data_IF_209438565706
#
_entry.id   IF_209438565706
#
_cell.length_a   1.000
_cell.length_b   1.000
_cell.length_c   1.000
_cell.angle_alpha   90.00
_cell.angle_beta   90.00
_cell.angle_gamma   90.00
#
_symmetry.space_group_name_H-M   'P 1'
#
loop_
_entity.id
_entity.type
_entity.pdbx_description
1 polymer ?
#
# COMPACT_ATOMS: atom_id res chain seq x y z
N UNK A 1 34.70 21.18 -4.82
CA UNK A 1 34.10 20.21 -6.88
C UNK A 1 32.64 20.00 -6.22
N UNK A 2 31.42 20.74 -6.09
CA UNK A 2 30.30 20.39 -5.94
C UNK A 2 29.34 20.27 -6.83
N UNK A 3 29.01 18.82 -7.25
CA UNK A 3 28.25 18.64 -8.13
C UNK A 3 26.64 18.49 -7.63
N UNK A 4 26.10 19.87 -8.20
CA UNK A 4 24.15 20.47 -8.29
C UNK A 4 23.62 19.34 -8.93
N UNK A 5 23.11 18.51 -8.33
CA UNK A 5 22.17 17.55 -9.19
C UNK A 5 20.93 18.31 -9.26
N UNK A 6 20.15 18.40 -10.65
CA UNK A 6 19.18 19.05 -10.97
C UNK A 6 18.42 17.70 -10.98
N UNK A 7 17.22 17.30 -10.24
CA UNK A 7 16.21 16.55 -10.43
C UNK A 7 15.24 17.29 -11.14
N UNK A 8 14.89 16.42 -12.80
CA UNK A 8 14.22 16.68 -13.55
C UNK A 8 13.05 15.98 -13.78
N UNK A 9 11.98 16.61 -12.80
CA UNK A 9 10.49 16.09 -12.85
C UNK A 9 9.99 15.60 -14.21
N UNK A 10 9.75 14.69 -14.55
CA UNK A 10 9.29 13.93 -16.25
C UNK A 10 8.07 13.94 -15.56
N UNK A 11 7.22 15.00 -16.24
CA UNK A 11 5.97 15.18 -16.29
C UNK A 11 5.39 13.63 -17.20
N UNK A 12 4.79 12.40 -16.49
CA UNK A 12 4.29 11.22 -17.12
C UNK A 12 3.09 11.81 -17.88
N UNK A 13 2.96 11.67 -19.38
CA UNK A 13 1.59 11.48 -20.40
C UNK A 13 0.69 10.60 -19.42
N UNK A 14 -0.75 11.51 -18.93
CA UNK A 14 -1.97 10.67 -18.74
C UNK A 14 -3.04 10.14 -19.37
N UNK A 15 -2.43 8.97 -19.16
CA UNK A 15 -3.46 8.10 -20.39
C UNK A 15 -4.50 7.76 -20.24
N UNK A 16 -5.41 8.46 -20.63
CA UNK A 16 -6.87 8.62 -21.14
C UNK A 16 -7.78 7.16 -20.82
N UNK A 17 -8.18 7.14 -19.93
CA UNK A 17 -8.86 6.04 -20.03
C UNK A 17 -10.91 6.80 -20.01
N UNK A 18 -11.08 6.66 -20.94
CA UNK A 18 -12.33 7.10 -21.21
C UNK A 18 -12.92 5.71 -21.59
N UNK A 19 -13.57 5.11 -20.35
CA UNK A 19 -14.10 4.12 -20.20
C UNK A 19 -15.83 4.75 -20.05
N UNK A 20 -17.13 4.74 -21.11
CA UNK A 20 -18.80 4.85 -20.65
C UNK A 20 -19.20 4.36 -20.14
N UNK A 21 -19.11 5.16 -19.06
CA UNK A 21 -20.04 5.00 -17.67
C UNK A 21 -21.35 5.24 -18.04
N UNK A 22 -22.04 3.90 -17.84
CA UNK A 22 -23.68 3.75 -18.32
C UNK A 22 -24.43 4.11 -17.42
N UNK A 23 -25.32 5.30 -17.38
CA UNK A 23 -26.13 5.88 -16.36
C UNK A 23 -27.33 5.07 -16.05
N UNK A 24 -27.51 3.77 -15.18
CA UNK A 24 -28.63 3.35 -15.18
C UNK A 24 -29.34 4.42 -13.87
N UNK A 25 -30.83 4.56 -14.45
CA UNK A 25 -31.23 5.63 -13.64
C UNK A 25 -31.90 4.81 -12.39
N UNK A 26 -31.69 5.45 -11.12
CA UNK A 26 -32.11 5.35 -9.59
C UNK A 26 -33.74 4.87 -9.69
N UNK A 27 -34.43 4.24 -10.15
CA UNK A 27 -35.52 4.05 -9.88
C UNK A 27 -35.89 3.55 -8.43
N UNK A 28 -36.53 4.48 -7.48
CA UNK A 28 -37.11 3.70 -6.26
C UNK A 28 -38.27 2.45 -6.53
N UNK A 29 -37.68 1.33 -5.34
CA UNK A 29 -38.34 0.74 -4.92
C UNK A 29 -38.07 0.16 -3.52
N UNK A 30 -38.98 0.54 -2.74
CA UNK A 30 -39.48 -0.14 -1.83
C UNK A 30 -40.17 -1.32 -2.10
N UNK A 31 -38.90 -2.46 -1.83
CA UNK A 31 -40.09 -3.76 -1.53
C UNK A 31 -39.50 -4.62 -0.83
N UNK A 32 -39.88 -5.15 0.09
CA UNK A 32 -40.05 -6.43 1.29
C UNK A 32 -38.59 -7.47 0.63
N UNK A 33 -38.04 -7.34 2.30
CA UNK A 33 -36.35 -8.13 3.00
C UNK A 33 -37.10 -9.53 3.19
N UNK A 34 -37.38 -10.32 1.63
CA UNK A 34 -38.01 -11.98 2.36
C UNK A 34 -36.82 -12.56 3.28
N UNK A 35 -37.51 -12.94 3.89
CA UNK A 35 -37.03 -13.75 5.11
C UNK A 35 -35.66 -15.10 4.89
N UNK A 36 -34.93 -14.59 4.90
CA UNK A 36 -34.01 -15.84 4.68
C UNK A 36 -34.51 -17.19 5.28
N UNK A 37 -35.16 -17.94 4.59
CA UNK A 37 -35.61 -19.35 4.85
C UNK A 37 -34.15 -20.10 5.08
N UNK A 38 -33.87 -20.43 6.25
CA UNK A 38 -32.82 -21.83 6.45
C UNK A 38 -32.87 -22.73 5.86
N UNK A 39 -32.25 -23.04 4.53
CA UNK A 39 -32.54 -24.52 4.06
C UNK A 39 -32.53 -25.56 4.78
N UNK A 40 -32.94 -26.17 5.46
CA UNK A 40 -33.47 -27.43 6.62
C UNK A 40 -32.72 -28.71 5.28
N UNK A 41 -31.56 -29.43 6.28
CA UNK A 41 -30.94 -30.27 5.08
C UNK A 41 -31.74 -31.51 4.90
N UNK A 42 -32.01 -31.67 3.93
CA UNK A 42 -32.92 -32.63 3.45
C UNK A 42 -32.34 -34.00 3.83
N UNK A 43 -32.59 -34.50 4.61
CA UNK A 43 -32.35 -36.04 5.20
C UNK A 43 -33.11 -37.06 3.79
N UNK A 44 -31.62 -36.87 2.99
CA UNK A 44 -31.87 -37.90 1.73
C UNK A 44 -30.39 -39.13 2.14
N UNK A 45 -31.23 -39.69 3.21
CA UNK A 45 -30.73 -41.24 3.07
C UNK A 45 -30.69 -42.11 1.74
N UNK A 46 -29.83 -41.87 0.45
CA UNK A 46 -29.83 -42.45 -0.30
C UNK A 46 -28.35 -43.34 0.15
N UNK A 47 -29.42 -44.58 -0.01
CA UNK A 47 -28.59 -45.96 0.18
C UNK A 47 -27.30 -46.07 -0.72
N UNK A 48 -26.18 -45.81 -0.34
CA UNK A 48 -24.78 -45.81 -1.27
C UNK A 48 -24.66 -47.15 -1.64
N UNK A 49 -24.27 -47.45 -2.59
CA UNK A 49 -23.79 -48.91 -3.10
C UNK A 49 -22.56 -49.09 -2.44
N UNK A 50 -22.80 -50.16 -1.85
CA UNK A 50 -21.37 -50.88 -1.45
C UNK A 50 -20.40 -51.49 -2.66
N UNK A 51 -19.64 -50.75 -2.82
CA UNK A 51 -18.38 -51.06 -3.85
C UNK A 51 -17.18 -52.10 -3.27
N UNK A 52 -17.87 -52.98 -2.73
CA UNK A 52 -16.57 -53.97 -1.71
C UNK A 52 -15.33 -54.63 -2.99
N UNK A 53 -15.15 -53.60 -3.77
CA UNK A 53 -14.00 -54.26 -4.86
C UNK A 53 -13.00 -53.11 -4.28
N UNK A 54 -11.97 -53.86 -3.59
CA UNK A 54 -10.68 -53.24 -3.16
C UNK A 54 -10.32 -52.40 -4.20
N UNK A 55 -9.57 -51.03 -4.15
CA UNK A 55 -9.42 -50.45 -5.40
C UNK A 55 -7.69 -51.64 -6.06
N UNK A 56 -7.50 -52.18 -7.19
CA UNK A 56 -6.59 -52.42 -7.90
C UNK A 56 -5.46 -51.36 -7.50
N UNK A 57 -4.02 -51.39 -6.34
CA UNK A 57 -3.35 -50.49 -6.26
C UNK A 57 -2.53 -50.21 -6.83
N UNK A 58 -2.80 -49.52 -8.36
CA UNK A 58 -2.32 -48.88 -9.32
C UNK A 58 -0.92 -48.69 -9.05
N UNK A 59 0.28 -49.95 -9.44
CA UNK A 59 1.94 -49.77 -9.02
C UNK A 59 1.89 -47.86 -10.19
N UNK A 60 2.44 -47.63 -8.84
CA UNK A 60 2.63 -45.79 -9.49
C UNK A 60 3.70 -46.16 -10.08
N UNK A 61 4.43 -46.05 -11.53
CA UNK A 61 5.80 -46.18 -11.64
C UNK A 61 6.83 -45.72 -11.07
N UNK A 62 7.72 -45.66 -10.89
CA UNK A 62 8.98 -45.09 -9.69
C UNK A 62 9.15 -44.20 -10.21
N UNK A 63 8.85 -42.68 -9.50
CA UNK A 63 9.14 -41.62 -9.85
C UNK A 63 10.90 -41.73 -10.69
N UNK A 64 10.64 -40.77 -11.56
CA UNK A 64 12.39 -40.42 -11.93
C UNK A 64 13.18 -40.13 -11.29
N UNK A 65 13.78 -40.99 -10.86
CA UNK A 65 14.86 -40.36 -10.12
C UNK A 65 15.73 -39.18 -10.35
N UNK A 66 15.64 -38.26 -9.31
CA UNK A 66 16.34 -37.12 -9.40
C UNK A 66 17.53 -36.97 -9.57
N UNK A 67 18.08 -35.97 -10.37
CA UNK A 67 19.37 -35.93 -10.27
C UNK A 67 19.76 -35.49 -8.89
N UNK A 68 20.92 -36.37 -8.11
CA UNK A 68 21.53 -35.67 -6.89
C UNK A 68 22.31 -34.91 -7.40
N UNK A 69 22.32 -33.61 -7.22
CA UNK A 69 22.58 -32.34 -7.42
C UNK A 69 24.30 -32.42 -6.25
N UNK A 70 25.12 -31.92 -6.66
CA UNK A 70 26.55 -32.27 -5.54
C UNK A 70 26.60 -30.47 -4.74
N UNK A 71 26.68 -30.94 -3.86
CA UNK A 71 26.38 -29.81 -2.74
C UNK A 71 26.55 -28.66 -3.06
N UNK A 72 27.57 -28.26 -3.88
CA UNK A 72 28.25 -26.75 -4.43
C UNK A 72 26.90 -26.45 -4.99
N UNK A 73 26.57 -27.40 -5.92
CA UNK A 73 25.08 -26.89 -6.98
C UNK A 73 23.78 -26.89 -6.24
N UNK A 74 23.47 -27.30 -5.28
CA UNK A 74 22.38 -27.56 -4.52
C UNK A 74 22.74 -26.40 -3.22
N UNK A 75 23.48 -25.79 -2.97
CA UNK A 75 23.78 -24.32 -1.99
C UNK A 75 23.29 -23.55 -3.43
N UNK A 76 24.35 -23.32 -4.25
CA UNK A 76 24.19 -22.50 -5.15
C UNK A 76 22.68 -21.84 -5.79
N UNK A 77 22.07 -22.82 -6.20
CA UNK A 77 20.21 -22.83 -6.36
C UNK A 77 19.66 -22.49 -5.14
N UNK A 78 20.18 -22.90 -3.69
CA UNK A 78 19.52 -22.24 -2.85
C UNK A 78 19.83 -20.79 -2.37
N UNK A 79 21.16 -20.60 -2.34
CA UNK A 79 21.58 -18.81 -2.65
C UNK A 79 20.74 -18.76 -3.93
N UNK A 80 20.26 -18.63 -4.71
CA UNK A 80 19.38 -18.17 -6.06
C UNK A 80 18.04 -17.85 -5.08
N UNK A 81 17.38 -19.03 -4.97
CA UNK A 81 16.08 -19.69 -4.92
C UNK A 81 15.69 -18.95 -3.66
N UNK A 82 16.13 -18.80 -2.83
CA UNK A 82 15.89 -18.50 -0.86
C UNK A 82 14.93 -17.05 -1.26
N UNK A 83 13.69 -17.35 -0.36
CA UNK A 83 13.33 -15.75 0.16
C UNK A 83 14.01 -14.68 1.25
N UNK A 84 14.28 -13.39 1.29
CA UNK A 84 14.88 -13.03 2.26
C UNK A 84 14.22 -11.77 2.73
N UNK A 85 14.46 -10.98 3.94
CA UNK A 85 13.61 -9.39 3.76
C UNK A 85 14.93 -8.53 3.60
N UNK A 86 14.78 -7.64 3.32
CA UNK A 86 15.38 -6.37 3.64
C UNK A 86 14.38 -5.47 4.65
N UNK A 87 14.55 -5.17 5.75
CA UNK A 87 13.96 -4.21 6.72
C UNK A 87 14.11 -3.31 6.75
N UNK A 88 13.41 -1.98 6.75
CA UNK A 88 13.29 -0.42 6.60
C UNK A 88 12.77 0.42 8.27
N UNK A 89 13.24 0.81 8.29
CA UNK A 89 12.52 1.95 9.55
C UNK A 89 12.28 3.18 9.43
N UNK A 90 11.21 3.49 8.69
CA UNK A 90 11.01 5.09 8.98
C UNK A 90 10.72 5.90 10.13
N UNK A 91 11.88 6.71 10.77
CA UNK A 91 12.02 6.97 12.08
C UNK A 91 11.12 8.83 11.66
N UNK A 92 10.66 9.29 12.32
CA UNK A 92 9.82 10.94 12.41
C UNK A 92 10.86 11.40 13.40
N UNK A 93 11.97 12.72 12.87
CA UNK A 93 12.49 13.38 13.88
C UNK A 93 11.70 15.00 13.29
N UNK A 94 11.09 15.06 14.32
CA UNK A 94 10.51 16.59 14.40
C UNK A 94 11.22 17.57 15.54
N UNK A 95 11.11 18.72 15.20
CA UNK A 95 11.90 19.90 15.99
C UNK A 95 10.52 19.85 17.54
N UNK A 96 10.77 19.67 18.15
CA UNK A 96 9.67 20.05 18.99
C UNK A 96 9.88 21.34 19.89
N UNK A 97 8.84 22.21 20.18
CA UNK A 97 9.44 23.46 21.32
C UNK A 97 9.34 23.02 22.51
N UNK A 98 10.75 23.00 22.91
CA UNK A 98 11.10 22.74 24.87
C UNK A 98 10.17 24.24 24.89
N UNK A 99 9.46 23.96 26.49
CA UNK A 99 8.61 25.16 26.86
C UNK A 99 9.47 26.17 27.48
N UNK A 100 10.84 26.26 27.16
CA UNK A 100 11.81 27.57 27.43
C UNK A 100 12.19 28.37 25.98
N UNK A 101 11.42 28.12 24.91
CA UNK A 101 11.67 28.89 23.90
C UNK A 101 12.68 28.29 22.75
N UNK A 102 13.64 27.33 23.28
CA UNK A 102 14.39 26.26 22.54
C UNK A 102 13.74 25.50 21.46
N UNK A 103 14.50 25.33 20.22
CA UNK A 103 14.06 24.24 19.34
C UNK A 103 15.24 22.70 19.96
N UNK A 104 14.54 21.62 20.72
CA UNK A 104 14.81 21.16 20.88
C UNK A 104 14.31 19.73 19.98
N UNK A 105 15.31 18.34 19.76
CA UNK A 105 14.60 17.46 18.73
C UNK A 105 13.99 16.81 19.85
N UNK A 106 12.64 16.32 19.20
CA UNK A 106 12.03 14.87 19.65
C UNK A 106 13.26 13.32 19.91
N UNK A 107 13.00 12.87 20.57
CA UNK A 107 13.78 11.21 19.87
C UNK A 107 12.83 10.53 19.19
N UNK A 108 13.66 10.08 18.15
CA UNK A 108 12.94 9.64 17.11
C UNK A 108 11.88 8.88 17.21
N UNK A 109 10.52 9.09 16.66
CA UNK A 109 9.71 7.76 16.31
C UNK A 109 9.61 7.03 15.54
N UNK A 110 9.32 5.98 15.92
CA UNK A 110 9.08 5.05 14.81
C UNK A 110 7.89 5.18 14.14
N UNK A 111 7.51 5.47 12.46
CA UNK A 111 6.47 6.03 12.13
C UNK A 111 5.93 4.76 11.18
N UNK A 112 6.92 3.66 11.10
CA UNK A 112 6.56 2.15 10.48
C UNK A 112 7.55 1.92 10.51
N UNK A 113 7.17 0.34 10.62
CA UNK A 113 8.45 -0.50 10.15
C UNK A 113 7.91 -1.26 8.78
N UNK A 114 8.67 -1.26 7.55
CA UNK A 114 8.48 -2.08 5.81
C UNK A 114 9.56 -3.44 5.92
N UNK A 115 8.99 -4.38 6.06
CA UNK A 115 9.92 -5.27 5.07
C UNK A 115 9.59 -5.61 3.82
N UNK A 116 10.85 -5.27 2.26
CA UNK A 116 10.86 -6.00 1.57
C UNK A 116 11.30 -7.48 1.04
N UNK A 117 10.03 -8.63 0.70
CA UNK A 117 10.59 -9.25 0.25
C UNK A 117 11.28 -9.48 -0.38
N UNK A 118 12.28 -10.56 -0.78
CA UNK A 118 13.28 -10.54 -2.19
C UNK A 118 13.69 -11.97 -2.59
N UNK A 119 14.06 -12.10 -3.33
CA UNK A 119 14.55 -13.69 -3.89
C UNK A 119 15.93 -13.64 -4.09
N UNK A 120 16.71 -14.47 -3.27
CA UNK A 120 17.96 -15.10 -4.17
C UNK A 120 19.50 -14.01 -3.42
N UNK A 121 20.13 -14.44 -4.06
CA UNK A 121 21.51 -13.60 -3.59
C UNK A 121 21.30 -12.34 -4.55
N UNK A 122 21.05 -12.08 -5.82
CA UNK A 122 20.71 -10.92 -6.20
C UNK A 122 19.58 -10.11 -5.15
N UNK A 123 19.02 -10.49 -4.99
CA UNK A 123 17.96 -9.49 -4.20
C UNK A 123 16.93 -9.10 -5.07
N UNK A 124 16.44 -10.05 -5.88
CA UNK A 124 15.54 -9.75 -7.04
C UNK A 124 14.06 -9.14 -5.98
N UNK A 125 13.50 -8.06 -5.85
CA UNK A 125 12.02 -7.61 -5.06
C UNK A 125 10.97 -8.47 -5.49
N UNK A 126 10.68 -9.40 -4.35
CA UNK A 126 9.47 -9.60 -4.50
C UNK A 126 8.29 -9.24 -4.63
N UNK A 127 7.92 -8.27 -4.57
CA UNK A 127 6.65 -7.42 -4.40
C UNK A 127 5.05 -7.77 -4.91
N UNK A 128 4.19 -7.94 -3.87
CA UNK A 128 2.99 -7.91 -3.74
C UNK A 128 2.66 -9.35 -4.72
N UNK A 129 2.00 -9.45 -5.99
CA UNK A 129 1.52 -10.58 -6.19
C UNK A 129 2.48 -11.51 -6.37
N UNK A 130 4.25 -11.35 -6.48
CA UNK A 130 4.99 -12.35 -6.94
C UNK A 130 5.20 -12.93 -6.04
N UNK A 131 5.16 -12.12 -4.15
CA UNK A 131 5.98 -12.74 -3.33
C UNK A 131 4.33 -13.75 -2.75
N UNK A 132 3.34 -13.89 -3.40
CA UNK A 132 2.32 -14.85 -2.76
C UNK A 132 2.27 -16.15 -4.10
N UNK A 133 2.74 -15.65 -5.09
CA UNK A 133 3.12 -16.71 -6.35
C UNK A 133 3.84 -17.03 -6.00
N UNK A 134 5.39 -16.97 -5.64
CA UNK A 134 6.72 -17.78 -5.70
C UNK A 134 6.50 -18.77 -4.43
N UNK A 135 5.52 -18.53 -3.64
CA UNK A 135 5.05 -19.43 -2.45
C UNK A 135 3.76 -20.06 -2.67
N UNK A 136 3.57 -20.25 -3.70
CA UNK A 136 2.21 -20.93 -4.21
C UNK A 136 0.91 -20.78 -3.59
N UNK A 137 0.67 -19.49 -3.35
CA UNK A 137 -0.22 -19.35 -2.41
C UNK A 137 -1.32 -18.20 -2.89
N UNK A 138 -2.23 -19.34 -4.04
CA UNK A 138 -3.10 -18.26 -4.97
C UNK A 138 -4.53 -17.97 -4.21
N UNK A 139 -4.47 -18.28 -3.14
CA UNK A 139 -5.64 -17.24 -2.47
C UNK A 139 -5.23 -15.75 -1.87
N UNK A 140 -3.82 -16.37 -1.58
CA UNK A 140 -3.03 -14.81 -1.06
C UNK A 140 -2.94 -13.91 -2.09
N UNK A 141 -2.90 -14.39 -3.43
CA UNK A 141 -2.98 -13.39 -4.72
C UNK A 141 -3.90 -13.27 -5.06
N UNK A 142 -5.03 -13.88 -4.87
CA UNK A 142 -6.27 -13.03 -5.00
C UNK A 142 -6.61 -12.20 -4.11
N UNK A 143 -6.31 -12.16 -2.75
CA UNK A 143 -6.66 -11.25 -2.21
C UNK A 143 -5.77 -10.11 -2.16
N UNK A 144 -4.79 -10.16 -2.49
CA UNK A 144 -3.85 -8.98 -2.48
C UNK A 144 -4.50 -8.22 -3.93
N UNK A 145 -4.72 -8.84 -4.92
CA UNK A 145 -5.22 -8.10 -6.05
C UNK A 145 -6.52 -7.48 -5.87
N UNK A 146 -7.53 -8.06 -4.95
CA UNK A 146 -9.03 -7.48 -4.70
C UNK A 146 -8.66 -6.18 -3.70
N UNK A 147 -7.43 -6.36 -2.83
CA UNK A 147 -7.33 -5.08 -1.78
C UNK A 147 -6.70 -4.03 -2.58
N UNK A 148 -5.21 -4.57 -3.67
CA UNK A 148 -5.16 -3.47 -4.68
C UNK A 148 -6.19 -2.60 -5.73
N UNK A 149 -6.94 -3.19 -5.72
CA UNK A 149 -8.45 -2.84 -6.82
C UNK A 149 -9.14 -1.65 -5.86
N UNK A 150 -9.44 -2.35 -4.41
CA UNK A 150 -9.98 -1.39 -3.73
C UNK A 150 -9.32 -0.26 -3.28
N UNK A 151 -7.89 0.00 -3.29
CA UNK A 151 -6.78 0.91 -3.32
C UNK A 151 -7.24 1.87 -4.13
N UNK A 152 -6.57 0.89 -5.92
CA UNK A 152 -6.73 1.73 -6.72
C UNK A 152 -8.15 2.78 -7.15
N UNK A 153 -9.52 2.13 -6.81
CA UNK A 153 -10.41 2.87 -6.70
C UNK A 153 -10.54 3.81 -5.74
N UNK A 154 -10.45 3.90 -4.64
CA UNK A 154 -10.43 4.81 -3.41
C UNK A 154 -9.66 5.81 -4.18
N UNK A 155 -8.41 5.35 -4.30
CA UNK A 155 -7.52 6.76 -4.66
C UNK A 155 -7.72 7.65 -5.69
N UNK A 156 -8.63 7.04 -7.09
CA UNK A 156 -8.92 7.19 -7.92
C UNK A 156 -9.99 8.25 -7.80
N UNK A 157 -11.43 7.80 -7.01
CA UNK A 157 -12.53 7.78 -6.68
C UNK A 157 -11.77 9.55 -5.74
N UNK A 158 -10.60 9.60 -4.80
CA UNK A 158 -10.64 10.69 -4.11
C UNK A 158 -9.64 11.56 -4.87
N UNK A 159 -9.06 11.47 -5.97
CA UNK A 159 -8.44 12.24 -7.16
C UNK A 159 -9.69 12.69 -7.73
N UNK A 160 -9.78 12.48 -7.79
CA UNK A 160 -11.19 12.90 -9.27
C UNK A 160 -12.56 14.00 -8.42
N UNK A 161 -12.34 13.82 -7.23
CA UNK A 161 -13.24 14.36 -5.88
C UNK A 161 -12.63 15.34 -5.72
N UNK A 162 -11.16 15.39 -5.40
CA UNK A 162 -10.08 16.55 -5.18
C UNK A 162 -9.99 17.19 -6.35
N UNK A 163 -9.97 17.64 -7.68
CA UNK A 163 -9.85 17.70 -8.89
C UNK A 163 -11.49 18.31 -9.45
N UNK A 164 -12.23 18.24 -8.96
CA UNK A 164 -13.85 18.48 -8.79
C UNK A 164 -13.96 19.79 -7.92
N UNK A 165 -13.31 19.33 -6.68
CA UNK A 165 -13.12 20.88 -5.74
C UNK A 165 -12.21 22.06 -5.85
N UNK A 166 -11.66 21.48 -6.41
CA UNK A 166 -10.39 22.41 -7.18
C UNK A 166 -11.15 23.11 -8.45
N UNK A 167 -11.44 22.61 -9.10
CA UNK A 167 -12.49 22.98 -10.72
C UNK A 167 -13.33 23.90 -9.69
N UNK A 168 -13.90 23.67 -9.42
CA UNK A 168 -15.02 24.78 -8.47
C UNK A 168 -14.40 25.67 -7.72
N UNK A 169 -13.36 25.85 -7.29
CA UNK A 169 -12.61 27.21 -6.55
C UNK A 169 -11.74 27.57 -7.85
N UNK A 170 -11.17 27.24 -8.42
CA UNK A 170 -10.62 28.07 -9.83
C UNK A 170 -11.71 28.30 -11.18
N UNK A 171 -12.59 28.12 -10.95
CA UNK A 171 -13.80 28.29 -11.55
C UNK A 171 -14.52 29.37 -11.33
N UNK A 172 -14.51 29.69 -10.12
CA UNK A 172 -14.78 30.84 -9.38
C UNK A 172 -13.78 31.71 -9.24
N UNK A 173 -12.46 31.57 -9.26
CA UNK A 173 -11.67 32.64 -9.16
C UNK A 173 -11.36 33.53 -10.12
N UNK A 174 -12.35 34.05 -10.82
CA UNK A 174 -12.01 35.47 -11.28
C UNK A 174 -12.08 36.90 -10.82
N UNK A 175 -11.45 37.10 -9.48
CA UNK A 175 -11.78 38.22 -8.64
C UNK A 175 -11.21 39.63 -9.80
N UNK A 176 -12.02 40.70 -9.80
CA UNK A 176 -11.65 42.17 -9.41
C UNK A 176 -11.69 42.94 -8.62
N UNK A 177 -12.23 42.42 -6.99
CA UNK A 177 -12.76 42.63 -6.16
C UNK A 177 -11.36 42.63 -5.20
N UNK A 178 -10.58 43.27 -4.61
CA UNK A 178 -9.22 43.13 -4.26
C UNK A 178 -9.59 43.00 -2.23
N UNK A 179 -10.68 42.77 -2.31
CA UNK A 179 -10.83 43.03 -1.00
C UNK A 179 -10.90 41.97 0.40
N UNK A 180 -11.05 41.17 -0.22
CA UNK A 180 -11.04 39.52 0.36
C UNK A 180 -9.84 38.86 0.64
N UNK A 181 -8.69 39.34 0.88
CA UNK A 181 -7.65 38.98 1.11
C UNK A 181 -7.18 37.81 2.07
N UNK A 182 -7.05 36.30 2.47
CA UNK A 182 -6.78 35.55 3.32
C UNK A 182 -6.29 36.37 4.23
N UNK A 183 -4.94 37.04 4.20
CA UNK A 183 -3.97 37.57 5.11
C UNK A 183 -4.48 38.67 5.79
N UNK A 184 -5.84 39.56 5.23
CA UNK A 184 -6.55 40.67 6.14
C UNK A 184 -7.24 40.36 7.35
N UNK A 185 -6.81 41.72 8.31
CA UNK A 185 -7.75 41.23 9.91
C UNK A 185 -9.45 41.18 9.48
N UNK A 186 -9.71 41.61 8.26
CA UNK A 186 -11.39 41.68 8.27
C UNK A 186 -12.02 40.49 7.47
N UNK A 187 -11.12 39.10 7.08
CA UNK A 187 -11.50 37.99 6.50
C UNK A 187 -13.12 37.46 6.64
N UNK A 188 -13.64 37.18 7.95
CA UNK A 188 -14.23 36.99 8.62
C UNK A 188 -15.45 37.78 8.24
N UNK A 189 -15.26 39.21 8.42
CA UNK A 189 -16.45 40.11 7.87
C UNK A 189 -16.43 39.58 6.61
N UNK A 190 -15.72 39.89 5.69
CA UNK A 190 -15.82 40.25 4.04
C UNK A 190 -16.60 38.72 4.12
N UNK A 191 -16.36 37.25 4.69
CA UNK A 191 -16.96 36.49 3.86
C UNK A 191 -18.53 36.29 4.34
N UNK A 192 -18.66 36.62 5.79
CA UNK A 192 -19.97 36.60 6.74
C UNK A 192 -21.14 37.37 5.39
N UNK A 193 -20.51 38.37 5.25
CA UNK A 193 -21.32 39.68 4.12
C UNK A 193 -21.71 39.52 2.93
N UNK A 194 -20.83 38.61 2.11
CA UNK A 194 -20.85 37.96 0.61
C UNK A 194 -22.01 36.99 0.93
N UNK A 195 -21.59 36.03 1.88
CA UNK A 195 -22.88 34.89 2.28
C UNK A 195 -24.19 35.56 2.52
N UNK A 196 -24.42 36.51 3.17
CA UNK A 196 -25.63 36.99 3.68
C UNK A 196 -26.19 38.03 2.26
N UNK A 197 -25.02 38.35 1.40
CA UNK A 197 -25.72 38.94 -0.23
C UNK A 197 -26.32 37.38 -0.98
N UNK A 198 -25.92 37.02 -0.13
CA UNK A 198 -26.40 35.48 -0.89
C UNK A 198 -25.51 35.03 -2.54
N UNK A 199 -24.22 35.70 -2.45
CA UNK A 199 -23.01 35.38 -3.21
C UNK A 199 -23.16 34.11 -3.93
N UNK A 200 -23.43 33.98 -4.94
CA UNK A 200 -23.40 32.09 -5.76
C UNK A 200 -21.72 31.59 -5.66
N UNK A 201 -21.05 32.54 -6.04
CA UNK A 201 -19.26 32.53 -6.50
C UNK A 201 -18.92 32.44 -5.33
N UNK A 202 -18.98 33.01 -4.04
CA UNK A 202 -18.55 32.74 -2.09
C UNK A 202 -18.85 31.58 -1.98
N UNK A 203 -20.45 30.84 -1.99
CA UNK A 203 -21.08 29.61 -1.88
C UNK A 203 -20.07 28.63 -3.06
N UNK A 204 -20.27 28.80 -4.00
CA UNK A 204 -19.26 27.80 -4.83
C UNK A 204 -18.07 27.72 -4.55
N UNK A 205 -17.48 28.47 -4.38
CA UNK A 205 -15.32 28.43 -3.58
C UNK A 205 -16.05 27.60 -2.29
N UNK A 206 -16.55 27.61 -1.51
CA UNK A 206 -16.23 27.16 0.25
C UNK A 206 -17.67 25.34 -0.06
N UNK A 207 -18.49 25.61 -1.19
CA UNK A 207 -18.67 24.00 -1.38
C UNK A 207 -17.22 23.26 -2.30
N UNK A 208 -16.37 23.90 -3.23
CA UNK A 208 -15.03 24.19 -3.82
C UNK A 208 -14.36 22.86 -2.97
N UNK A 209 -13.99 23.76 -1.84
CA UNK A 209 -12.99 23.80 -1.10
C UNK A 209 -13.39 22.46 0.05
N UNK A 210 -14.94 22.28 0.56
CA UNK A 210 -15.52 21.24 1.26
C UNK A 210 -14.99 19.51 0.29
N UNK A 211 -15.48 19.90 -1.30
CA UNK A 211 -15.00 18.75 -2.07
C UNK A 211 -13.81 18.74 -2.06
N UNK A 212 -13.12 19.41 -2.09
CA UNK A 212 -11.19 19.28 -2.04
C UNK A 212 -11.03 18.67 -1.17
N UNK A 213 -11.20 19.10 0.09
CA UNK A 213 -10.92 18.69 1.34
C UNK A 213 -11.24 17.08 1.79
N UNK A 214 -12.34 16.54 1.48
CA UNK A 214 -12.61 15.34 1.29
C UNK A 214 -12.06 14.64 0.22
N UNK A 215 -11.80 14.84 -0.72
CA UNK A 215 -10.51 14.53 -1.90
C UNK A 215 -9.84 13.76 -1.07
N UNK A 216 -9.23 14.79 -0.15
CA UNK A 216 -7.41 14.24 0.29
C UNK A 216 -7.68 13.91 1.17
N UNK A 217 -8.69 13.72 2.07
CA UNK A 217 -9.13 12.56 3.03
C UNK A 217 -9.00 11.43 2.37
N UNK A 218 -9.87 11.55 1.32
CA UNK A 218 -10.26 9.82 0.87
C UNK A 218 -8.68 9.39 0.06
N UNK A 219 -8.23 10.45 -0.12
CA UNK A 219 -6.89 9.97 -1.12
C UNK A 219 -5.83 9.20 0.07
N UNK A 220 -5.75 9.97 1.45
CA UNK A 220 -5.01 10.26 2.65
C UNK A 220 -5.17 8.74 2.97
N UNK A 221 -6.22 8.23 3.48
CA UNK A 221 -7.35 7.04 3.91
C UNK A 221 -6.97 5.99 2.84
N UNK A 222 -6.71 6.27 1.68
CA UNK A 222 -6.10 5.25 0.67
C UNK A 222 -4.57 4.75 0.40
N UNK A 223 -4.16 5.81 1.25
CA UNK A 223 -2.68 5.76 1.25
C UNK A 223 -2.02 4.64 2.59
N UNK A 224 -2.96 4.93 3.70
CA UNK A 224 -3.48 3.62 4.83
C UNK A 224 -3.51 2.79 4.95
N UNK A 225 -4.06 2.02 4.22
CA UNK A 225 -4.62 0.80 3.46
C UNK A 225 -2.96 0.19 2.99
N UNK A 226 -3.19 -0.67 4.12
CA UNK A 226 -2.15 -1.50 3.25
C UNK A 226 -2.61 -3.37 2.33
N UNK A 227 -2.37 -3.36 1.06
CA UNK A 227 -2.56 -4.02 0.27
C UNK A 227 -2.36 -5.39 0.36
N UNK A 228 -1.22 -5.74 1.57
CA UNK A 228 -0.59 -7.01 1.86
C UNK A 228 -2.30 -7.60 2.89
N UNK A 229 -2.92 -8.73 2.56
CA UNK A 229 -3.43 -9.68 3.35
C UNK A 229 -3.03 -10.22 4.33
N UNK A 230 -1.75 -10.20 4.44
CA UNK A 230 -1.50 -10.78 5.60
C UNK A 230 -0.54 -9.73 7.08
N UNK A 231 -0.27 -9.94 7.80
CA UNK A 231 0.68 -9.46 9.08
C UNK A 231 2.10 -9.69 8.47
N UNK A 232 3.34 -8.76 8.48
CA UNK A 232 4.54 -8.87 8.36
C UNK A 232 4.93 -10.62 8.67
N UNK A 233 5.00 -10.62 9.74
CA UNK A 233 5.53 -11.16 10.56
C UNK A 233 4.53 -12.81 10.22
N UNK A 234 3.98 -12.61 9.56
CA UNK A 234 2.87 -13.92 9.06
C UNK A 234 4.10 -14.08 7.47
N UNK A 235 4.16 -13.28 6.72
CA UNK A 235 4.97 -13.23 5.16
C UNK A 235 6.18 -14.07 5.98
N UNK A 236 6.92 -13.50 7.09
CA UNK A 236 8.23 -14.12 7.19
C UNK A 236 7.89 -15.40 7.64
N UNK A 237 7.47 -15.91 7.94
CA UNK A 237 7.03 -17.31 8.76
C UNK A 237 6.64 -18.31 7.48
N UNK A 238 5.79 -17.88 6.56
CA UNK A 238 5.58 -18.46 4.92
C UNK A 238 6.86 -18.66 4.53
N UNK A 239 7.60 -17.84 4.14
CA UNK A 239 8.78 -17.46 3.70
C UNK A 239 10.04 -18.11 4.03
N UNK A 240 10.39 -18.62 5.55
CA UNK A 240 10.93 -19.36 6.29
C UNK A 240 10.12 -20.85 5.66
N UNK A 241 8.87 -21.14 5.63
CA UNK A 241 8.63 -22.52 5.38
C UNK A 241 8.64 -22.97 4.26
N UNK A 242 8.68 -22.22 3.54
CA UNK A 242 9.36 -22.08 1.75
C UNK A 242 10.64 -22.56 1.82
N UNK A 243 11.64 -21.70 2.67
CA UNK A 243 13.50 -21.98 2.29
C UNK A 243 13.54 -23.24 3.19
N UNK A 244 12.51 -23.84 4.18
CA UNK A 244 12.91 -25.17 4.95
C UNK A 244 12.59 -25.83 3.62
N UNK A 245 11.74 -26.33 2.57
CA UNK A 245 11.18 -26.83 2.21
C UNK A 245 12.72 -26.93 1.22
N UNK A 246 12.61 -25.84 0.40
CA UNK A 246 13.43 -26.24 -0.66
C UNK A 246 15.37 -26.39 -0.28
N UNK A 247 15.17 -26.36 1.08
CA UNK A 247 16.91 -26.75 1.56
C UNK A 247 16.46 -28.48 1.55
N UNK A 248 15.03 -29.05 2.08
CA UNK A 248 15.23 -30.62 1.40
C UNK A 248 14.88 -31.03 0.13
N UNK A 249 14.45 -30.28 -0.99
CA UNK A 249 14.00 -30.32 -1.62
C UNK A 249 15.69 -30.58 -2.51
N UNK A 250 16.98 -29.51 -1.62
CA UNK A 250 18.03 -29.43 -2.64
C UNK A 250 19.08 -30.68 -1.60
N UNK A 251 19.04 -31.38 -0.95
CA UNK A 251 19.09 -31.91 -0.16
C UNK A 251 20.16 -31.34 1.05
N UNK A 252 19.84 -30.34 1.19
CA UNK A 252 20.71 -29.31 2.15
C UNK A 252 20.42 -29.26 3.75
N UNK A 253 20.03 -31.05 4.07
CA UNK A 253 19.42 -31.09 5.42
C UNK A 253 20.32 -30.89 6.32
N UNK A 254 20.39 -29.12 6.85
CA UNK A 254 20.48 -28.97 8.45
C UNK A 254 22.47 -29.61 8.67
N UNK A 255 23.19 -28.29 8.32
CA UNK A 255 24.38 -28.16 8.70
C UNK A 255 23.76 -27.79 10.24
N UNK A 256 23.86 -28.45 11.69
CA UNK A 256 23.64 -28.20 13.17
C UNK A 256 24.37 -26.88 13.19
N UNK A 257 25.22 -26.40 12.60
CA UNK A 257 26.14 -25.14 13.08
C UNK A 257 25.37 -23.85 12.68
N UNK A 258 24.35 -24.33 12.30
CA UNK A 258 23.36 -22.36 12.27
C UNK A 258 23.52 -21.92 13.24
N UNK A 259 24.45 -21.69 13.36
CA UNK A 259 24.02 -20.29 14.62
C UNK A 259 23.55 -19.49 14.18
N UNK A 260 22.26 -19.20 14.72
CA UNK A 260 21.39 -18.06 14.78
C UNK A 260 22.54 -16.80 14.23
N UNK A 261 22.27 -16.08 13.26
CA UNK A 261 23.43 -15.50 12.67
C UNK A 261 22.70 -14.64 13.47
N UNK A 262 23.70 -13.64 14.15
CA UNK A 262 23.56 -12.38 14.86
C UNK A 262 23.08 -11.76 13.86
N UNK A 263 21.82 -11.04 13.59
CA UNK A 263 21.67 -10.25 12.43
C UNK A 263 22.22 -8.99 12.79
N UNK A 264 23.27 -8.92 11.48
CA UNK A 264 23.80 -7.97 11.23
C UNK A 264 22.76 -6.57 10.93
N UNK A 265 22.73 -5.80 12.39
CA UNK A 265 21.94 -4.86 12.07
C UNK A 265 22.34 -4.10 10.49
N UNK A 266 21.19 -3.92 9.63
CA UNK A 266 21.54 -3.50 8.14
C UNK A 266 22.40 -1.96 8.82
N UNK A 267 22.81 -1.41 7.55
CA UNK A 267 22.99 -0.54 7.68
C UNK A 267 22.01 0.61 7.82
N UNK A 268 22.09 1.38 8.64
CA UNK A 268 20.63 2.42 8.18
C UNK A 268 21.05 3.01 7.58
N UNK A 269 20.64 3.56 6.62
CA UNK A 269 20.57 4.79 5.60
C UNK A 269 19.26 5.55 6.34
N UNK A 270 19.34 6.85 6.95
CA UNK A 270 18.79 7.83 7.46
C UNK A 270 18.33 9.25 6.76
N UNK A 271 17.40 9.08 6.25
CA UNK A 271 16.82 10.36 5.56
C UNK A 271 15.66 11.11 6.38
N UNK A 272 16.29 12.41 6.63
CA UNK A 272 15.39 13.25 6.99
C UNK A 272 14.74 14.31 6.09
N UNK A 273 13.31 14.31 6.15
CA UNK A 273 12.93 15.65 5.20
C UNK A 273 12.09 16.89 6.18
N UNK A 274 13.10 17.83 5.80
CA UNK A 274 12.72 18.86 7.26
C UNK A 274 11.96 20.15 6.25
N UNK A 275 10.87 20.69 6.26
CA UNK A 275 10.00 22.14 6.18
C UNK A 275 11.33 23.48 6.18
N UNK A 276 11.83 24.18 5.44
CA UNK A 276 12.87 25.34 5.87
C UNK A 276 11.29 26.29 5.33
N UNK A 277 11.74 27.55 6.16
CA UNK A 277 11.13 28.88 5.96
C UNK A 277 12.05 30.04 6.12
N UNK A 278 11.97 30.73 5.43
CA UNK A 278 12.70 32.05 4.90
C UNK A 278 11.58 32.99 4.59
N UNK A 279 12.43 34.46 4.87
CA UNK A 279 11.18 35.63 3.91
C UNK A 279 11.38 36.11 2.62
N UNK A 280 11.88 34.72 2.18
CA UNK A 280 11.87 34.30 0.52
C UNK A 280 11.20 33.28 0.14
N UNK A 281 10.54 32.59 1.05
CA UNK A 281 9.44 31.66 0.63
C UNK A 281 9.55 30.47 1.37
N UNK A 282 8.49 29.22 1.26
CA UNK A 282 9.15 28.09 1.98
C UNK A 282 9.65 26.46 1.46
N UNK A 283 10.35 26.19 1.77
CA UNK A 283 11.04 25.10 0.79
C UNK A 283 10.81 23.30 1.81
N UNK A 284 11.33 22.06 1.28
CA UNK A 284 11.55 21.01 1.79
C UNK A 284 13.05 20.79 1.66
N UNK A 285 14.03 20.64 2.74
CA UNK A 285 15.09 20.02 2.64
C UNK A 285 15.36 18.50 3.08
N UNK A 286 16.09 17.60 1.99
CA UNK A 286 16.59 16.57 2.17
C UNK A 286 17.70 15.76 2.63
N UNK A 287 17.56 15.63 3.66
CA UNK A 287 19.52 15.26 4.37
C UNK A 287 19.57 13.62 4.98
N UNK A 288 20.79 13.70 4.52
CA UNK A 288 20.63 11.79 4.72
C UNK A 288 22.21 11.52 5.17
N UNK A 289 22.11 10.35 5.91
CA UNK A 289 23.45 9.87 5.85
C UNK A 289 23.44 8.19 5.63
N UNK A 290 24.52 8.12 4.43
CA UNK A 290 23.94 6.88 3.36
C UNK A 290 25.47 5.74 3.59
#
# INVERSE_FOLDING_TARGET
MIRTLLLSVALMPTVSLATPVAEEPLSGAASDIPAVEEPRPADTAAEAPRADTPPTEAVTPPAPERPVLSFVEAKEQYELRHIGFDDYVATAVGPWMAGNGGLSMSPPKTLGRWSIPYEGKHRRPLEGVGFYEKLGRADLVEAYQSNMRKKTVIGVAGGVTMVAGMGLILGVLGPKDEDCDIARPGFSACVRGNLDRGDQRLTLSLVGMGVGLVGVGVIAYGVLLNPHPIEPYQARELADGYNLRLQGELGLSEDPARTPRTRRLPGFIQASLSPTVGPDGGGLQLNGVF
#
